data_IF_136629398362
#
_entry.id   IF_136629398362
#
_cell.length_a   1.000
_cell.length_b   1.000
_cell.length_c   1.000
_cell.angle_alpha   90.00
_cell.angle_beta   90.00
_cell.angle_gamma   90.00
#
_symmetry.space_group_name_H-M   'P 1'
#
loop_
_entity.id
_entity.type
_entity.pdbx_description
1 polymer ?
#
# COMPACT_ATOMS: atom_id res chain seq x y z
N UNK A 1 47.21 -9.17 -21.56
CA UNK A 1 46.12 -10.10 -21.62
C UNK A 1 45.21 -9.46 -20.57
N UNK A 2 44.07 -8.76 -21.13
CA UNK A 2 43.06 -7.85 -20.51
C UNK A 2 42.33 -8.68 -19.15
N UNK A 3 42.42 -8.51 -17.72
CA UNK A 3 41.70 -8.73 -16.51
C UNK A 3 40.40 -8.15 -16.14
N UNK A 4 39.42 -8.81 -16.73
CA UNK A 4 38.33 -8.19 -16.54
C UNK A 4 37.36 -8.24 -15.51
N UNK A 5 37.84 -7.34 -14.34
CA UNK A 5 37.04 -7.48 -12.93
C UNK A 5 35.40 -7.43 -13.25
N UNK A 6 34.64 -8.93 -12.78
CA UNK A 6 33.07 -9.13 -12.72
C UNK A 6 32.91 -8.51 -11.98
N UNK A 7 31.86 -6.83 -11.69
CA UNK A 7 31.38 -6.08 -10.58
C UNK A 7 30.04 -7.39 -10.57
N UNK A 8 30.25 -7.77 -9.69
CA UNK A 8 28.73 -8.79 -8.71
C UNK A 8 27.53 -7.74 -9.32
N UNK A 9 26.60 -7.45 -9.62
CA UNK A 9 25.64 -6.96 -9.79
C UNK A 9 24.78 -7.48 -8.40
N UNK A 10 24.09 -6.02 -7.71
CA UNK A 10 24.15 -6.31 -6.76
C UNK A 10 22.34 -6.35 -6.88
N UNK A 11 21.94 -7.63 -6.20
CA UNK A 11 20.07 -8.29 -7.02
C UNK A 11 19.77 -7.04 -6.37
N UNK A 12 18.41 -6.53 -7.18
CA UNK A 12 17.61 -5.18 -6.52
C UNK A 12 17.02 -5.44 -5.67
N UNK A 13 16.26 -4.90 -3.95
CA UNK A 13 15.66 -5.04 -3.35
C UNK A 13 14.43 -5.51 -3.49
N UNK A 14 14.45 -6.67 -3.07
CA UNK A 14 12.89 -7.19 -4.10
C UNK A 14 11.84 -6.64 -2.69
N UNK A 15 11.19 -5.41 -3.27
CA UNK A 15 9.98 -5.19 -1.96
C UNK A 15 8.33 -6.11 -2.48
N UNK A 16 8.36 -6.92 -1.59
CA UNK A 16 6.79 -7.25 -1.43
C UNK A 16 5.71 -6.19 -1.72
N UNK A 17 4.66 -7.12 -2.29
CA UNK A 17 3.29 -6.19 -2.38
C UNK A 17 3.04 -5.57 -0.93
N UNK A 18 3.51 -6.53 0.58
CA UNK A 18 3.57 -5.84 1.60
C UNK A 18 4.58 -4.40 1.84
N UNK A 19 5.69 -4.84 0.79
CA UNK A 19 6.63 -3.86 1.20
C UNK A 19 6.68 -2.87 0.35
N UNK A 20 5.41 -2.73 -0.39
CA UNK A 20 5.11 -1.41 -1.14
C UNK A 20 3.95 -0.80 -0.16
N UNK A 21 2.86 -1.44 0.29
CA UNK A 21 2.14 -1.14 0.98
C UNK A 21 2.50 -0.40 2.15
N UNK A 22 3.31 -0.65 2.87
CA UNK A 22 3.82 -0.13 4.21
C UNK A 22 4.38 1.74 3.13
N UNK A 23 5.33 1.53 2.61
CA UNK A 23 5.69 2.83 2.11
C UNK A 23 5.08 3.92 2.06
N UNK A 24 3.69 3.32 1.62
CA UNK A 24 2.54 4.02 0.97
C UNK A 24 1.67 4.89 2.24
N UNK A 25 1.55 3.67 2.81
CA UNK A 25 0.66 4.22 4.13
C UNK A 25 1.96 5.22 5.10
N UNK A 26 3.01 5.18 5.00
CA UNK A 26 3.52 6.05 5.73
C UNK A 26 3.96 7.58 5.05
N UNK A 27 3.92 7.57 3.89
CA UNK A 27 4.02 8.96 2.77
C UNK A 27 2.16 9.37 2.90
N UNK A 28 1.47 8.29 3.31
CA UNK A 28 -0.18 9.30 3.65
C UNK A 28 0.08 9.81 4.66
N UNK A 29 0.53 9.08 5.28
CA UNK A 29 0.38 10.03 7.01
C UNK A 29 1.33 11.15 7.27
N UNK A 30 2.75 11.10 6.69
CA UNK A 30 3.78 11.89 7.15
C UNK A 30 2.92 13.36 5.95
N UNK A 31 2.98 12.81 4.61
CA UNK A 31 3.08 14.09 3.64
C UNK A 31 3.96 14.46 3.44
N UNK A 32 5.51 13.94 3.34
CA UNK A 32 6.57 15.17 2.75
C UNK A 32 6.49 16.11 1.62
N UNK A 33 5.20 15.72 1.15
CA UNK A 33 5.24 16.82 0.02
C UNK A 33 4.50 18.24 0.33
N UNK A 34 3.63 17.93 1.75
CA UNK A 34 2.83 19.08 2.19
C UNK A 34 3.54 20.29 2.90
N UNK A 35 4.85 19.56 2.89
CA UNK A 35 6.28 20.04 3.65
C UNK A 35 5.87 21.84 4.17
N UNK A 36 6.28 22.80 4.37
CA UNK A 36 6.87 23.86 4.41
C UNK A 36 8.15 23.80 3.69
N UNK A 37 8.55 25.52 3.37
CA UNK A 37 9.78 25.60 2.17
C UNK A 37 10.96 24.62 2.89
N UNK A 38 11.35 23.98 2.41
CA UNK A 38 12.92 23.68 3.10
C UNK A 38 13.16 22.18 4.13
N UNK A 39 11.83 22.05 4.11
CA UNK A 39 11.81 21.17 5.49
C UNK A 39 11.07 19.48 5.13
N UNK A 40 10.95 19.11 3.67
CA UNK A 40 10.80 18.37 3.25
C UNK A 40 11.92 17.18 2.97
N UNK A 41 13.14 17.28 3.20
CA UNK A 41 13.84 16.51 3.87
C UNK A 41 13.75 15.60 5.25
N UNK A 42 13.12 16.57 5.95
CA UNK A 42 12.77 16.33 7.27
C UNK A 42 11.83 15.50 7.36
N UNK A 43 10.94 15.77 6.46
CA UNK A 43 9.58 14.68 6.56
C UNK A 43 10.29 13.27 5.90
N UNK A 44 11.09 13.15 4.76
CA UNK A 44 11.54 12.07 4.39
C UNK A 44 11.86 11.10 5.40
N UNK A 45 12.82 11.94 6.27
CA UNK A 45 13.93 11.52 7.18
C UNK A 45 12.60 10.64 8.16
N UNK A 46 11.32 11.82 8.34
CA UNK A 46 10.68 10.52 9.42
C UNK A 46 9.66 9.32 8.78
N UNK A 47 9.43 9.51 7.59
CA UNK A 47 9.31 8.42 6.59
C UNK A 47 10.06 7.05 7.10
N UNK A 48 11.55 7.66 6.77
CA UNK A 48 12.23 6.17 7.39
C UNK A 48 12.64 5.84 8.56
N UNK A 49 12.09 6.69 9.41
CA UNK A 49 12.25 6.18 11.39
C UNK A 49 11.20 5.40 11.23
N UNK A 50 10.14 5.83 10.78
CA UNK A 50 8.47 4.64 10.84
C UNK A 50 8.88 3.37 9.84
N UNK A 51 9.74 3.63 8.74
CA UNK A 51 10.05 2.45 8.20
C UNK A 51 10.79 1.47 8.11
N UNK A 52 11.56 2.11 9.71
CA UNK A 52 12.81 1.16 10.13
C UNK A 52 12.07 0.20 11.17
N UNK A 53 11.26 0.30 11.60
CA UNK A 53 10.59 -0.18 13.15
C UNK A 53 9.76 -1.53 12.64
N UNK A 54 9.22 -1.76 11.10
CA UNK A 54 9.09 -2.88 10.76
C UNK A 54 9.74 -3.73 9.48
N UNK A 55 10.95 -2.98 8.89
CA UNK A 55 11.86 -3.51 8.43
C UNK A 55 13.30 -3.35 8.67
N UNK A 56 13.88 -2.86 9.72
CA UNK A 56 15.20 -2.77 10.29
C UNK A 56 15.52 -1.71 9.73
N UNK A 57 17.40 -1.63 9.82
CA UNK A 57 17.70 -0.19 9.66
C UNK A 57 18.97 -0.02 8.03
N UNK A 58 18.70 -1.31 7.36
CA UNK A 58 18.26 -1.23 5.92
C UNK A 58 17.83 -0.29 4.84
N UNK A 59 16.53 0.12 5.54
CA UNK A 59 15.74 1.23 4.88
C UNK A 59 16.26 2.60 4.77
N UNK A 60 16.64 3.29 4.11
CA UNK A 60 16.91 4.63 3.52
C UNK A 60 16.14 5.54 3.23
N UNK A 61 16.13 7.11 3.64
CA UNK A 61 15.55 7.46 3.18
C UNK A 61 15.58 8.17 1.54
N UNK A 62 16.78 7.85 0.49
CA UNK A 62 16.80 7.75 -0.82
C UNK A 62 15.71 6.77 -1.23
N UNK A 63 16.14 5.50 -0.45
CA UNK A 63 15.17 4.43 -1.16
C UNK A 63 13.79 4.57 -0.75
N UNK A 64 13.40 5.03 0.34
CA UNK A 64 11.66 5.03 0.46
C UNK A 64 11.43 6.46 -0.76
N UNK A 65 11.75 7.23 -0.71
CA UNK A 65 12.09 8.28 -2.06
C UNK A 65 11.51 7.51 -3.44
N UNK A 66 12.51 6.98 -3.61
CA UNK A 66 12.88 6.58 -4.76
C UNK A 66 12.02 4.88 -4.90
N UNK A 67 11.62 4.46 -3.96
CA UNK A 67 10.47 3.43 -4.12
C UNK A 67 8.66 4.23 -4.44
N UNK A 68 8.87 5.57 -3.58
CA UNK A 68 7.48 6.08 -3.81
C UNK A 68 7.19 6.71 -5.43
N UNK A 69 8.55 7.02 -5.89
CA UNK A 69 8.34 7.50 -6.97
C UNK A 69 7.88 6.72 -8.31
N UNK A 70 8.94 5.60 -8.35
CA UNK A 70 8.67 4.11 -8.96
C UNK A 70 6.80 3.92 -9.05
N UNK A 71 6.54 4.03 -7.77
CA UNK A 71 5.03 3.21 -7.49
C UNK A 71 4.61 4.50 -8.20
N UNK A 72 4.78 5.63 -7.92
CA UNK A 72 3.62 6.88 -8.51
C UNK A 72 4.14 6.54 -9.73
N UNK A 73 5.00 6.63 -10.38
CA UNK A 73 5.43 6.32 -11.93
C UNK A 73 4.57 5.21 -12.97
N UNK A 74 5.10 4.11 -12.06
CA UNK A 74 3.92 3.31 -12.60
C UNK A 74 2.31 3.01 -12.65
N UNK A 75 1.99 3.94 -11.69
CA UNK A 75 0.24 3.85 -11.24
C UNK A 75 -0.08 4.90 -12.03
N UNK A 76 0.81 6.25 -12.59
CA UNK A 76 0.32 7.66 -13.91
C UNK A 76 0.63 6.49 -14.97
N UNK A 77 1.49 5.37 -15.48
CA UNK A 77 1.07 4.62 -16.66
C UNK A 77 0.50 3.48 -16.79
N UNK A 78 -0.11 3.68 -16.25
CA UNK A 78 -1.17 2.49 -15.87
C UNK A 78 -0.53 0.42 -15.75
N UNK A 79 0.62 0.56 -15.34
CA UNK A 79 1.78 -0.50 -15.59
C UNK A 79 2.44 -0.49 -14.52
N UNK A 80 0.94 -1.10 -13.04
CA UNK A 80 1.37 -1.74 -11.97
C UNK A 80 1.92 -2.95 -12.21
N UNK A 81 1.40 -3.44 -13.20
CA UNK A 81 1.74 -4.80 -13.74
C UNK A 81 3.35 -5.08 -13.61
N UNK A 82 4.06 -4.25 -13.97
CA UNK A 82 5.22 -3.93 -14.28
C UNK A 82 6.50 -3.98 -13.57
N UNK A 83 6.07 -3.42 -11.76
CA UNK A 83 6.31 -3.24 -10.57
C UNK A 83 6.51 -4.56 -10.60
N UNK A 84 5.81 -5.54 -10.49
CA UNK A 84 5.64 -7.23 -10.03
C UNK A 84 6.71 -7.74 -11.13
N UNK A 85 7.84 -7.72 -10.77
CA UNK A 85 8.97 -8.74 -11.18
C UNK A 85 8.35 -10.28 -10.97
N UNK A 86 7.84 -10.89 -11.96
CA UNK A 86 7.55 -11.91 -12.28
C UNK A 86 7.70 -12.95 -10.88
N UNK A 87 6.27 -13.81 -10.42
CA UNK A 87 6.38 -15.28 -9.81
C UNK A 87 5.04 -14.50 -8.88
N UNK A 88 4.21 -15.44 -8.51
CA UNK A 88 3.56 -15.65 -7.77
C UNK A 88 4.11 -16.17 -6.43
N UNK A 89 3.61 -15.57 -5.01
CA UNK A 89 4.18 -15.76 -3.71
C UNK A 89 4.89 -16.87 -3.39
N UNK A 90 4.73 -18.10 -3.78
CA UNK A 90 5.59 -19.76 -4.24
C UNK A 90 6.87 -19.58 -5.01
N UNK A 91 7.43 -18.81 -6.18
CA UNK A 91 8.65 -18.51 -6.06
C UNK A 91 9.94 -18.27 -5.47
N UNK A 92 9.03 -17.03 -4.30
CA UNK A 92 10.39 -16.23 -3.92
C UNK A 92 10.99 -16.73 -2.80
N UNK A 93 9.61 -17.87 -1.83
CA UNK A 93 10.19 -18.83 -0.83
C UNK A 93 11.49 -20.37 -1.49
N UNK A 94 10.68 -20.48 -2.26
CA UNK A 94 11.41 -21.93 -3.14
C UNK A 94 13.20 -20.86 -3.33
N UNK A 95 13.43 -19.77 -3.77
CA UNK A 95 14.91 -19.32 -3.87
C UNK A 95 15.41 -19.16 -2.49
N UNK A 96 15.31 -18.57 -1.33
CA UNK A 96 15.94 -18.84 -0.09
C UNK A 96 16.80 -19.83 0.26
N UNK A 97 15.96 -21.24 -0.09
CA UNK A 97 16.43 -22.13 0.55
C UNK A 97 17.55 -22.82 -0.16
N UNK A 98 17.30 -22.84 -1.37
CA UNK A 98 18.23 -23.34 -2.27
C UNK A 98 20.53 -22.74 -1.76
N UNK A 99 20.68 -21.39 -1.28
CA UNK A 99 21.43 -21.14 -0.86
C UNK A 99 22.03 -21.54 0.53
N UNK A 100 21.32 -22.69 0.87
CA UNK A 100 22.36 -23.40 2.51
C UNK A 100 22.71 -25.10 2.08
N UNK A 101 22.07 -25.09 0.85
CA UNK A 101 22.51 -26.42 0.69
C UNK A 101 23.99 -26.87 -0.37
N UNK A 102 24.69 -25.39 -0.77
CA UNK A 102 25.86 -25.56 -1.66
C UNK A 102 27.39 -25.45 -0.62
N UNK A 103 27.29 -25.75 0.79
CA UNK A 103 28.78 -25.36 1.25
C UNK A 103 28.93 -26.45 2.57
N UNK A 104 28.66 -27.01 2.22
CA UNK A 104 29.38 -28.25 3.46
C UNK A 104 29.66 -29.50 2.26
N UNK A 105 29.85 -29.40 1.11
CA UNK A 105 30.28 -30.95 0.69
C UNK A 105 31.69 -30.74 0.16
N UNK A 106 32.89 -29.82 0.55
CA UNK A 106 34.27 -30.24 0.07
C UNK A 106 35.54 -30.37 1.27
N UNK A 107 34.73 -31.80 2.35
CA UNK A 107 35.78 -32.38 2.87
C UNK A 107 35.52 -33.56 3.30
N UNK A 108 36.65 -34.96 2.60
CA UNK A 108 37.12 -36.29 2.90
C UNK A 108 36.49 -37.07 2.15
N UNK A 109 37.26 -37.45 0.93
CA UNK A 109 37.75 -38.37 0.86
C UNK A 109 37.98 -39.84 1.95
N UNK A 110 37.65 -41.07 1.87
CA UNK A 110 37.89 -42.12 2.28
C UNK A 110 36.81 -43.11 1.66
N UNK A 111 37.85 -44.71 1.10
CA UNK A 111 37.49 -45.39 0.16
C UNK A 111 36.32 -46.40 0.48
N UNK A 112 35.42 -47.09 -0.28
CA UNK A 112 34.92 -48.56 -0.12
C UNK A 112 33.92 -48.92 0.01
N UNK A 113 33.75 -49.90 -1.19
CA UNK A 113 32.68 -50.96 -1.11
C UNK A 113 31.18 -50.82 -1.71
N UNK A 114 31.25 -51.42 -2.74
CA UNK A 114 29.76 -52.02 -3.78
C UNK A 114 28.80 -52.13 -2.61
N UNK A 115 27.23 -51.76 -2.68
CA UNK A 115 25.73 -52.59 -2.24
C UNK A 115 24.82 -52.07 -2.71
N UNK A 116 24.32 -52.37 -3.85
CA UNK A 116 22.83 -52.55 -4.34
C UNK A 116 21.61 -52.26 -3.94
N UNK A 117 20.75 -51.67 -4.09
CA UNK A 117 19.36 -51.63 -3.76
C UNK A 117 18.88 -51.10 -2.31
N UNK A 118 17.62 -50.36 -2.00
CA UNK A 118 16.60 -50.48 -2.16
C UNK A 118 16.58 -48.64 -2.09
N UNK A 119 15.16 -48.48 -3.29
CA UNK A 119 14.37 -47.10 -3.09
C UNK A 119 13.60 -47.26 -1.96
N UNK A 120 13.34 -46.48 -0.88
CA UNK A 120 12.19 -46.29 0.76
C UNK A 120 11.71 -44.61 -0.17
N UNK A 121 10.71 -44.73 -0.45
CA UNK A 121 9.80 -43.50 -0.36
C UNK A 121 9.34 -43.61 0.95
N UNK A 122 9.34 -42.37 1.94
CA UNK A 122 8.07 -41.93 2.94
C UNK A 122 7.38 -40.73 2.03
N UNK A 123 6.46 -41.35 1.55
CA UNK A 123 5.37 -40.16 1.40
C UNK A 123 4.79 -40.02 3.04
N UNK A 124 4.91 -38.54 3.53
CA UNK A 124 4.50 -37.85 4.57
C UNK A 124 4.58 -36.23 4.52
N UNK A 125 4.28 -35.68 3.84
CA UNK A 125 3.65 -33.74 3.90
C UNK A 125 2.78 -33.70 3.00
N UNK A 126 1.39 -33.85 3.46
CA UNK A 126 0.20 -33.67 2.71
C UNK A 126 -1.00 -33.21 3.41
N UNK A 127 -0.54 -32.93 4.55
CA UNK A 127 -1.63 -32.17 5.74
C UNK A 127 -2.07 -30.55 5.85
N UNK A 128 -0.56 -30.17 5.65
CA UNK A 128 -0.45 -28.64 5.91
C UNK A 128 -0.84 -27.54 4.76
N UNK A 129 -0.91 -28.07 3.24
CA UNK A 129 -1.02 -27.40 2.11
C UNK A 129 -2.52 -27.06 1.74
N UNK A 130 -3.21 -27.50 2.52
CA UNK A 130 -4.41 -27.36 1.89
C UNK A 130 -5.36 -26.33 3.20
N UNK A 131 -4.51 -26.06 4.71
CA UNK A 131 -4.98 -24.85 5.57
C UNK A 131 -4.82 -23.82 4.87
N UNK A 132 -3.66 -23.62 4.25
CA UNK A 132 -3.04 -21.93 3.68
C UNK A 132 -4.09 -21.38 2.73
N UNK A 133 -4.01 -22.35 2.10
CA UNK A 133 -4.68 -22.11 0.46
C UNK A 133 -6.05 -21.21 0.71
N UNK A 134 -6.84 -21.90 1.80
CA UNK A 134 -8.20 -21.80 2.26
C UNK A 134 -8.39 -20.43 3.26
N UNK A 135 -6.92 -20.15 3.99
CA UNK A 135 -7.34 -18.98 4.59
C UNK A 135 -6.78 -17.43 3.71
N UNK A 136 -5.76 -17.93 2.77
CA UNK A 136 -5.55 -16.76 1.52
C UNK A 136 -6.91 -16.41 0.97
N UNK A 137 -7.54 -17.35 0.62
CA UNK A 137 -8.91 -16.91 0.16
C UNK A 137 -9.96 -16.11 1.19
N UNK A 138 -9.65 -16.52 2.16
CA UNK A 138 -11.41 -16.24 3.33
C UNK A 138 -10.72 -14.67 3.71
N UNK A 139 -9.11 -14.52 3.45
CA UNK A 139 -8.55 -13.33 3.89
C UNK A 139 -9.30 -11.91 3.02
N UNK A 140 -8.66 -12.69 1.38
CA UNK A 140 -9.06 -12.20 0.42
C UNK A 140 -10.43 -11.52 0.26
N UNK A 141 -11.46 -12.36 0.89
CA UNK A 141 -13.34 -12.66 0.61
C UNK A 141 -13.32 -11.48 1.41
N UNK A 142 -12.62 -11.29 2.79
CA UNK A 142 -12.76 -10.27 3.69
C UNK A 142 -12.38 -9.49 3.35
N UNK A 143 -11.44 -9.05 2.94
CA UNK A 143 -10.39 -7.82 2.47
C UNK A 143 -11.87 -7.26 1.43
N UNK A 144 -12.29 -8.11 0.18
CA UNK A 144 -13.17 -7.41 -0.54
C UNK A 144 -14.62 -7.10 0.09
N UNK A 145 -15.19 -7.79 1.11
CA UNK A 145 -16.65 -7.56 1.66
C UNK A 145 -16.23 -6.06 2.71
N UNK A 146 -15.46 -5.69 3.63
CA UNK A 146 -15.08 -4.61 3.54
C UNK A 146 -14.58 -3.44 2.97
N UNK A 147 -13.98 -3.82 1.91
CA UNK A 147 -14.31 -2.48 0.85
C UNK A 147 -15.41 -2.07 -0.15
N UNK A 148 -15.93 -3.34 -0.02
CA UNK A 148 -17.33 -2.95 -0.40
C UNK A 148 -18.65 -2.30 0.23
N UNK A 149 -18.31 -2.37 1.92
CA UNK A 149 -18.92 -1.99 3.13
C UNK A 149 -18.58 -0.60 2.99
N UNK A 150 -17.17 -0.29 3.31
CA UNK A 150 -16.71 1.19 3.07
C UNK A 150 -17.11 1.95 1.83
N UNK A 151 -17.40 1.33 0.67
CA UNK A 151 -17.97 1.61 -0.53
C UNK A 151 -19.55 1.91 -0.32
N UNK A 152 -20.32 1.57 0.25
CA UNK A 152 -21.41 1.72 0.85
C UNK A 152 -21.93 3.02 1.59
N UNK A 153 -21.08 2.64 2.67
CA UNK A 153 -20.72 3.88 4.02
C UNK A 153 -20.41 5.33 3.04
N UNK A 154 -19.51 5.24 2.33
CA UNK A 154 -19.23 6.31 1.51
C UNK A 154 -20.24 7.00 0.44
N UNK A 155 -21.34 6.17 -0.30
CA UNK A 155 -22.18 6.55 -0.66
C UNK A 155 -23.31 7.30 0.14
N UNK A 156 -23.64 6.48 1.21
CA UNK A 156 -24.78 6.68 2.25
C UNK A 156 -24.40 8.43 2.81
N UNK A 157 -22.67 8.28 3.17
CA UNK A 157 -22.49 10.01 3.50
C UNK A 157 -22.53 10.83 2.37
N UNK A 158 -22.38 10.31 1.01
CA UNK A 158 -22.61 11.65 0.23
C UNK A 158 -23.68 11.70 -0.22
N UNK A 159 -25.27 10.63 -0.07
CA UNK A 159 -26.34 10.69 0.11
C UNK A 159 -26.85 12.03 0.39
N UNK A 160 -26.39 11.83 2.17
CA UNK A 160 -26.68 12.54 3.60
C UNK A 160 -26.43 14.19 3.49
N UNK A 161 -24.83 14.10 2.47
CA UNK A 161 -24.63 15.51 2.96
C UNK A 161 -25.50 16.72 1.41
N UNK A 162 -25.68 15.53 0.18
CA UNK A 162 -26.18 16.12 -0.52
C UNK A 162 -28.45 16.74 0.23
N UNK A 163 -28.42 16.07 1.02
CA UNK A 163 -29.59 16.33 1.40
C UNK A 163 -29.65 17.39 2.34
N UNK A 164 -28.28 18.06 3.30
CA UNK A 164 -28.12 18.45 3.95
C UNK A 164 -27.71 19.88 3.34
N UNK A 165 -27.06 19.79 1.91
CA UNK A 165 -26.64 20.82 1.16
C UNK A 165 -28.52 21.55 0.37
N UNK A 166 -28.96 20.64 0.20
CA UNK A 166 -30.64 21.13 -0.15
C UNK A 166 -31.20 21.90 0.72
N UNK A 167 -31.32 21.60 1.86
CA UNK A 167 -31.70 21.74 3.45
C UNK A 167 -31.33 23.49 3.48
N UNK A 168 -30.04 23.69 3.16
CA UNK A 168 -29.16 24.63 3.93
C UNK A 168 -29.90 25.94 2.71
N UNK A 169 -29.65 25.33 1.45
CA UNK A 169 -29.87 26.30 0.52
C UNK A 169 -31.64 26.75 0.38
N UNK A 170 -32.35 25.55 0.77
CA UNK A 170 -34.03 26.09 1.54
C UNK A 170 -34.02 27.12 2.24
N UNK A 171 -33.39 27.08 3.38
CA UNK A 171 -33.29 27.83 4.53
C UNK A 171 -32.32 29.39 4.00
N UNK A 172 -31.52 29.49 3.66
CA UNK A 172 -30.97 30.80 3.10
C UNK A 172 -31.83 31.40 2.05
N UNK A 173 -32.65 30.51 1.11
CA UNK A 173 -33.51 31.20 0.52
C UNK A 173 -34.48 31.75 0.78
N UNK A 174 -35.28 30.92 2.29
CA UNK A 174 -36.36 31.49 3.00
C UNK A 174 -35.81 32.97 3.76
N UNK A 175 -34.51 32.67 4.03
CA UNK A 175 -34.20 33.89 4.98
C UNK A 175 -34.03 35.39 3.98
N UNK A 176 -33.24 34.98 3.33
CA UNK A 176 -33.54 36.00 1.68
C UNK A 176 -35.05 36.58 1.35
N UNK A 177 -35.83 36.04 1.39
CA UNK A 177 -37.31 36.23 1.17
C UNK A 177 -38.11 37.02 2.31
N UNK A 178 -37.74 36.19 3.53
CA UNK A 178 -38.11 36.87 5.05
C UNK A 178 -37.77 38.36 5.29
N UNK A 179 -36.65 38.60 4.73
CA UNK A 179 -35.51 39.77 4.78
C UNK A 179 -36.22 41.15 3.74
N UNK A 180 -36.43 40.29 2.81
CA UNK A 180 -36.83 41.23 1.47
C UNK A 180 -38.47 41.78 2.13
N UNK A 181 -39.39 41.04 2.37
CA UNK A 181 -40.59 40.87 2.99
C UNK A 181 -40.60 41.68 4.05
N UNK A 182 -39.90 41.84 5.31
CA UNK A 182 -39.50 42.84 6.13
C UNK A 182 -39.86 44.29 5.08
N UNK A 183 -38.21 44.48 4.91
CA UNK A 183 -38.06 45.25 3.77
C UNK A 183 -39.13 46.66 3.07
N UNK A 184 -39.97 45.59 2.26
CA UNK A 184 -41.05 45.74 1.83
C UNK A 184 -42.27 46.57 2.96
N UNK A 185 -42.68 45.42 3.69
CA UNK A 185 -43.43 46.19 5.03
C UNK A 185 -42.86 47.10 5.65
N UNK A 186 -41.36 47.39 5.79
CA UNK A 186 -40.88 48.69 6.55
C UNK A 186 -41.69 50.03 5.41
N UNK A 187 -40.87 49.97 4.45
CA UNK A 187 -41.14 50.67 3.14
C UNK A 187 -42.86 51.27 2.96
N UNK A 188 -43.44 49.90 3.02
CA UNK A 188 -44.90 50.39 3.49
C UNK A 188 -45.56 51.25 4.23
N UNK A 189 -44.98 50.55 5.14
CA UNK A 189 -45.59 51.17 6.58
C UNK A 189 -44.56 52.76 6.98
N UNK A 190 -43.59 53.04 6.24
CA UNK A 190 -43.21 54.41 5.89
C UNK A 190 -43.91 55.51 5.06
N UNK A 191 -44.76 54.91 4.40
CA UNK A 191 -45.10 55.43 3.09
C UNK A 191 -46.63 55.99 3.72
N UNK A 192 -47.60 55.08 4.86
CA UNK A 192 -48.48 55.29 5.17
C UNK A 192 -48.38 55.91 6.73
N UNK A 193 -46.89 56.42 7.41
CA UNK A 193 -47.09 57.10 8.69
C UNK A 193 -47.19 58.82 7.32
N UNK A 194 -46.75 58.84 6.57
CA UNK A 194 -46.43 59.83 5.93
C UNK A 194 -47.73 60.54 4.83
N UNK A 195 -48.67 59.55 5.04
CA UNK A 195 -49.99 59.97 4.54
C UNK A 195 -51.12 60.60 5.73
#
# INVERSE_FOLDING_TARGET
MSDETQKKKKAPLRYSVHGDVNPLKEMIFVCPHDAPYGQTTIRWEEVTVHMREPHGDFVTTSGCRKRFDDLLSAFKKDNVKALRASGTEEEMEAAADKKKATKEDKEKKIDGDDTEREIATPAKKRKEEQLTSGANMELSNKIKVEEVAAKMEELALGQRKLELEHRRYLLEKAQREALFQLARTEREALLELMR
#
